data_IF_381489243552
#
_entry.id   IF_381489243552
#
_cell.length_a   1.000
_cell.length_b   1.000
_cell.length_c   1.000
_cell.angle_alpha   90.00
_cell.angle_beta   90.00
_cell.angle_gamma   90.00
#
_symmetry.space_group_name_H-M   'P 1'
#
loop_
_entity.id
_entity.type
_entity.pdbx_description
1 polymer ?
#
# COMPACT_ATOMS: atom_id res chain seq x y z
N UNK A 1 -4.41 -17.19 -11.34
CA UNK A 1 -3.56 -17.21 -10.00
C UNK A 1 -3.16 -15.48 -10.20
N UNK A 2 -2.22 -14.93 -10.72
CA UNK A 2 -2.31 -13.85 -10.54
C UNK A 2 -3.59 -12.51 -11.09
N UNK A 3 -4.60 -12.38 -11.99
CA UNK A 3 -5.61 -12.24 -11.68
C UNK A 3 -6.40 -11.99 -10.36
N UNK A 4 -6.57 -13.39 -9.76
CA UNK A 4 -7.34 -13.60 -8.69
C UNK A 4 -6.85 -12.65 -7.51
N UNK A 5 -5.54 -13.20 -7.31
CA UNK A 5 -4.53 -11.98 -6.22
C UNK A 5 -4.71 -10.63 -6.41
N UNK A 6 -5.01 -9.99 -7.42
CA UNK A 6 -5.34 -8.90 -7.78
C UNK A 6 -6.64 -8.65 -7.03
N UNK A 7 -8.05 -8.91 -7.54
CA UNK A 7 -8.94 -9.21 -7.82
C UNK A 7 -9.37 -9.25 -5.74
N UNK A 8 -8.34 -10.03 -5.38
CA UNK A 8 -8.33 -10.53 -3.35
C UNK A 8 -8.06 -9.58 -2.79
N UNK A 9 -6.87 -8.92 -3.52
CA UNK A 9 -6.37 -7.58 -2.96
C UNK A 9 -7.16 -6.06 -2.96
N UNK A 10 -7.35 -6.11 -4.20
CA UNK A 10 -8.81 -4.82 -4.79
C UNK A 10 -10.10 -4.99 -4.00
N UNK A 11 -10.97 -6.50 -3.48
CA UNK A 11 -11.43 -6.40 -3.02
C UNK A 11 -11.24 -6.15 -1.38
N UNK A 12 -10.35 -6.67 -1.02
CA UNK A 12 -9.62 -6.02 0.54
C UNK A 12 -9.64 -4.65 0.86
N UNK A 13 -9.33 -3.82 -0.18
CA UNK A 13 -9.47 -2.24 -0.22
C UNK A 13 -10.47 -1.75 -0.18
N UNK A 14 -11.42 -2.08 -1.08
CA UNK A 14 -13.02 -1.82 -1.34
C UNK A 14 -14.02 -1.94 0.14
N UNK A 15 -13.46 -3.00 1.33
CA UNK A 15 -13.73 -3.61 1.60
C UNK A 15 -13.22 -2.65 3.67
N UNK A 16 -12.52 -1.65 3.10
CA UNK A 16 -12.03 -0.90 3.95
C UNK A 16 -12.94 0.81 3.65
N UNK A 17 -13.58 0.62 2.48
CA UNK A 17 -14.19 1.93 2.21
C UNK A 17 -15.45 1.99 3.39
N UNK A 18 -16.05 3.06 2.80
CA UNK A 18 -17.77 2.91 3.87
C UNK A 18 -18.57 1.86 2.86
N UNK A 19 -19.75 1.76 3.70
CA UNK A 19 -20.64 1.14 2.97
C UNK A 19 -21.54 1.38 1.62
N UNK A 20 -21.51 2.75 1.68
CA UNK A 20 -22.18 3.12 0.97
C UNK A 20 -21.10 3.19 -0.61
N UNK A 21 -20.05 3.18 -0.98
CA UNK A 21 -18.97 3.16 -1.66
C UNK A 21 -18.93 1.67 -2.09
N UNK A 22 -18.67 1.16 -0.93
CA UNK A 22 -18.33 -0.50 -1.11
C UNK A 22 -18.67 -1.53 -1.63
N UNK A 23 -20.30 -1.83 -1.01
CA UNK A 23 -21.30 -2.18 -2.18
C UNK A 23 -21.93 -1.68 -3.54
N UNK A 24 -21.26 -0.38 -3.85
CA UNK A 24 -21.49 -0.39 -5.26
C UNK A 24 -20.10 -0.52 -5.99
N UNK A 25 -18.74 -0.90 -5.70
CA UNK A 25 -18.05 -1.28 -6.01
C UNK A 25 -17.52 -3.02 -6.30
N UNK A 26 -17.85 -3.58 -5.25
CA UNK A 26 -17.77 -4.71 -5.17
C UNK A 26 -18.21 -5.88 -6.24
N UNK A 27 -19.21 -5.39 -6.95
CA UNK A 27 -19.78 -6.10 -8.44
C UNK A 27 -18.46 -5.77 -9.29
N UNK A 28 -18.14 -4.91 -9.41
CA UNK A 28 -17.29 -4.33 -10.45
C UNK A 28 -16.11 -4.69 -9.82
N UNK A 29 -15.52 -5.53 -8.84
CA UNK A 29 -14.09 -5.76 -8.87
C UNK A 29 -13.64 -6.64 -9.95
N UNK A 30 -14.19 -7.12 -10.31
CA UNK A 30 -13.58 -9.30 -11.04
C UNK A 30 -12.69 -7.58 -12.51
N UNK A 31 -13.84 -6.57 -12.84
CA UNK A 31 -13.03 -5.67 -13.83
C UNK A 31 -12.36 -4.71 -13.53
N UNK A 32 -12.23 -4.51 -12.43
CA UNK A 32 -11.26 -3.18 -12.25
C UNK A 32 -10.28 -3.50 -11.62
N UNK A 33 -9.88 -4.43 -10.68
CA UNK A 33 -8.82 -5.16 -9.81
C UNK A 33 -7.72 -4.88 -10.48
N UNK A 34 -7.26 -5.07 -12.15
CA UNK A 34 -6.05 -5.16 -12.86
C UNK A 34 -5.87 -3.87 -13.13
N UNK A 35 -7.09 -2.84 -13.33
CA UNK A 35 -6.92 -1.36 -14.12
C UNK A 35 -7.08 -0.60 -12.90
N UNK A 36 -7.39 -0.38 -12.18
CA UNK A 36 -7.51 1.05 -10.86
C UNK A 36 -6.36 1.09 -10.24
N UNK A 37 -5.62 1.93 -10.36
CA UNK A 37 -4.43 2.44 -9.15
C UNK A 37 -4.72 2.93 -8.18
N UNK A 38 -5.96 4.07 -7.84
CA UNK A 38 -6.50 4.89 -6.32
C UNK A 38 -7.59 5.06 -7.10
N UNK A 39 -8.67 4.79 -5.78
CA UNK A 39 -10.13 5.29 -5.29
C UNK A 39 -9.36 6.45 -4.84
N UNK A 40 -10.41 7.67 -5.02
CA UNK A 40 -10.20 9.14 -4.41
C UNK A 40 -11.68 9.56 -4.30
N UNK A 41 -11.52 9.39 -3.00
CA UNK A 41 -12.33 10.24 -2.06
C UNK A 41 -12.47 11.93 -1.76
N UNK A 42 -12.94 12.93 -2.61
CA UNK A 42 -13.04 14.15 -2.08
C UNK A 42 -14.73 14.59 -1.77
N UNK A 43 -14.73 15.20 -0.47
CA UNK A 43 -15.83 15.96 0.25
C UNK A 43 -16.66 16.80 -0.73
N UNK A 44 -17.54 16.86 -1.09
CA UNK A 44 -18.35 17.30 -1.91
C UNK A 44 -18.41 16.99 -3.83
N UNK A 45 -17.56 15.93 -3.81
CA UNK A 45 -17.11 15.32 -5.56
C UNK A 45 -17.65 14.03 -5.73
N UNK A 46 -17.71 13.90 -7.13
CA UNK A 46 -17.92 12.81 -7.50
C UNK A 46 -16.57 11.48 -7.28
N UNK A 47 -16.57 10.36 -6.49
CA UNK A 47 -15.77 9.39 -6.50
C UNK A 47 -15.31 9.38 -7.60
N UNK A 48 -13.76 8.98 -7.36
CA UNK A 48 -13.28 8.63 -8.65
C UNK A 48 -12.24 7.77 -8.58
N UNK A 49 -12.43 7.15 -10.06
CA UNK A 49 -11.16 5.62 -9.91
C UNK A 49 -10.22 5.83 -11.15
N UNK A 50 -8.71 6.09 -10.60
CA UNK A 50 -7.62 6.20 -11.50
C UNK A 50 -7.22 5.12 -12.02
N UNK A 51 -7.10 5.22 -13.43
CA UNK A 51 -6.42 3.68 -13.64
C UNK A 51 -5.37 4.68 -14.73
N UNK A 52 -4.58 3.89 -15.53
CA UNK A 52 -3.38 4.16 -16.11
C UNK A 52 -3.88 5.12 -17.43
N UNK A 53 -4.65 5.08 -18.02
CA UNK A 53 -4.90 5.82 -19.20
C UNK A 53 -5.97 6.15 -18.75
N UNK A 54 -7.30 6.22 -17.99
CA UNK A 54 -8.10 7.28 -17.57
C UNK A 54 -8.27 7.26 -16.37
N UNK A 55 -9.47 8.03 -15.98
CA UNK A 55 -10.18 8.44 -14.50
C UNK A 55 -12.13 8.43 -14.65
N UNK A 56 -11.93 7.41 -14.26
CA UNK A 56 -13.57 6.89 -14.59
C UNK A 56 -14.30 7.42 -13.05
N UNK A 57 -15.54 7.71 -13.03
CA UNK A 57 -16.16 8.33 -12.01
C UNK A 57 -17.55 7.54 -11.41
N UNK A 58 -17.80 7.31 -10.87
CA UNK A 58 -18.80 6.21 -9.81
C UNK A 58 -20.32 7.05 -10.19
N UNK A 59 -21.41 6.25 -10.55
CA UNK A 59 -22.69 6.99 -10.80
C UNK A 59 -23.58 6.57 -9.54
N UNK A 60 -24.34 7.04 -9.03
CA UNK A 60 -25.29 6.81 -7.92
C UNK A 60 -26.40 5.18 -8.24
N UNK A 61 -26.28 5.00 -9.35
CA UNK A 61 -26.41 3.54 -10.03
C UNK A 61 -25.44 2.25 -9.92
N UNK A 62 -24.66 2.85 -9.58
CA UNK A 62 -23.53 1.76 -10.12
C UNK A 62 -22.47 1.70 -11.11
N UNK A 63 -23.14 2.44 -12.12
CA UNK A 63 -21.93 2.58 -13.46
C UNK A 63 -21.44 3.32 -13.09
N UNK A 64 -20.58 3.09 -14.36
CA UNK A 64 -18.62 4.09 -14.43
C UNK A 64 -18.73 5.00 -15.97
N UNK A 65 -18.76 6.40 -15.83
CA UNK A 65 -18.12 6.95 -16.95
C UNK A 65 -17.08 7.76 -16.75
N UNK A 66 -16.58 8.06 -18.03
CA UNK A 66 -15.08 8.73 -17.88
C UNK A 66 -15.83 10.28 -17.79
N UNK A 67 -16.19 10.67 -17.90
CA UNK A 67 -16.83 12.05 -18.09
C UNK A 67 -17.70 12.55 -16.67
N UNK A 68 -17.84 13.79 -16.08
CA UNK A 68 -19.17 13.97 -14.90
C UNK A 68 -20.22 14.28 -15.74
N UNK A 69 -21.10 13.43 -14.96
CA UNK A 69 -22.48 13.50 -15.33
C UNK A 69 -23.43 14.41 -14.58
N UNK A 70 -24.04 15.99 -14.68
CA UNK A 70 -24.19 16.39 -13.77
C UNK A 70 -25.92 16.02 -13.44
N UNK A 71 -25.89 15.78 -11.77
CA UNK A 71 -26.94 14.78 -11.08
C UNK A 71 -26.66 13.50 -11.15
N UNK A 72 -26.16 12.43 -11.65
CA UNK A 72 -26.04 11.36 -11.86
C UNK A 72 -24.82 10.63 -11.13
N UNK A 73 -23.63 11.28 -10.81
CA UNK A 73 -22.52 10.98 -9.82
C UNK A 73 -22.86 10.70 -8.80
N UNK A 74 -22.31 9.75 -8.12
CA UNK A 74 -21.65 9.56 -6.75
C UNK A 74 -20.94 10.40 -6.08
N UNK A 75 -22.03 11.21 -6.00
CA UNK A 75 -21.17 12.70 -5.01
C UNK A 75 -20.83 12.12 -3.03
N UNK A 76 -19.39 12.55 -2.87
CA UNK A 76 -18.86 11.32 -1.52
C UNK A 76 -19.27 12.60 -0.81
N UNK A 77 -19.84 12.20 0.51
CA UNK A 77 -20.54 12.70 1.56
C UNK A 77 -19.58 12.88 2.87
N UNK A 78 -19.88 13.75 3.55
CA UNK A 78 -18.89 13.86 4.56
C UNK A 78 -18.71 12.34 5.98
N UNK A 79 -20.04 11.93 5.49
CA UNK A 79 -20.45 10.36 6.45
C UNK A 79 -19.54 9.60 5.63
N UNK A 80 -19.31 9.47 4.35
CA UNK A 80 -18.41 8.99 3.70
C UNK A 80 -17.00 8.81 3.76
N UNK A 81 -16.44 9.87 4.42
CA UNK A 81 -15.15 10.18 4.48
C UNK A 81 -15.03 9.86 6.04
N UNK A 82 -15.80 9.79 6.50
CA UNK A 82 -15.75 9.53 8.47
C UNK A 82 -15.50 8.52 8.48
N UNK A 83 -16.47 7.73 7.92
CA UNK A 83 -16.88 6.45 7.90
C UNK A 83 -15.63 5.15 7.19
N UNK A 84 -15.09 5.75 6.18
CA UNK A 84 -14.12 5.58 5.15
C UNK A 84 -12.78 5.44 6.33
N UNK A 85 -12.63 6.54 7.00
CA UNK A 85 -11.05 6.85 7.70
C UNK A 85 -11.30 6.08 8.72
N UNK A 86 -12.92 5.59 9.62
CA UNK A 86 -12.93 5.16 10.77
C UNK A 86 -12.12 3.44 10.32
N UNK A 87 -13.06 3.38 9.24
CA UNK A 87 -12.59 1.86 8.46
C UNK A 87 -11.31 0.93 8.37
N UNK A 88 -10.27 2.23 7.56
CA UNK A 88 -9.41 2.15 7.40
C UNK A 88 -8.05 2.17 8.59
N UNK A 89 -8.41 3.21 9.78
CA UNK A 89 -7.96 2.67 11.43
C UNK A 89 -8.49 1.70 11.71
N UNK A 90 -9.01 1.13 11.46
CA UNK A 90 -9.83 -0.29 12.08
C UNK A 90 -10.45 0.64 13.59
N UNK A 91 -10.90 1.74 13.54
CA UNK A 91 -11.69 2.29 14.73
C UNK A 91 -10.51 2.41 15.64
N UNK A 92 -9.24 2.18 15.02
CA UNK A 92 -8.23 2.66 16.72
C UNK A 92 -7.51 3.83 16.25
N UNK A 93 -7.99 4.90 15.96
CA UNK A 93 -7.05 6.10 15.17
C UNK A 93 -6.02 6.37 15.80
N UNK A 94 -5.83 6.31 17.45
CA UNK A 94 -4.59 6.21 18.29
C UNK A 94 -3.56 5.56 17.85
N UNK A 95 -3.58 4.07 17.30
CA UNK A 95 -2.37 3.45 17.40
C UNK A 95 -2.13 3.97 15.66
N UNK A 96 -2.86 4.77 15.14
CA UNK A 96 -2.42 5.19 13.76
C UNK A 96 -1.56 6.90 13.89
N UNK A 97 -1.55 7.14 14.81
CA UNK A 97 -1.19 8.85 15.25
C UNK A 97 0.27 9.29 14.14
N UNK A 98 0.71 8.41 14.23
CA UNK A 98 2.05 8.57 13.41
C UNK A 98 2.11 8.75 11.77
N UNK A 99 1.49 7.92 11.66
CA UNK A 99 0.70 7.28 10.33
C UNK A 99 0.11 8.77 9.61
N UNK A 100 -1.00 9.05 10.40
CA UNK A 100 -1.70 10.13 9.97
C UNK A 100 -0.80 11.44 9.86
N UNK A 101 -0.13 11.56 10.53
CA UNK A 101 0.78 12.85 11.01
C UNK A 101 1.25 13.04 9.82
N UNK A 102 1.88 11.72 9.22
CA UNK A 102 2.45 11.93 7.64
C UNK A 102 2.00 11.29 6.53
N UNK A 103 0.44 11.99 7.27
CA UNK A 103 -0.46 11.92 6.01
C UNK A 103 -0.78 11.11 5.21
N UNK A 104 -0.86 9.89 5.55
CA UNK A 104 -1.55 8.30 5.16
C UNK A 104 -1.31 7.47 6.47
N UNK A 105 -2.09 6.32 5.83
CA UNK A 105 -1.90 5.07 6.65
C UNK A 105 -2.40 3.66 5.61
N UNK A 106 -1.48 2.74 6.33
CA UNK A 106 -1.44 1.43 5.90
C UNK A 106 -2.33 0.71 6.07
N UNK A 107 -3.14 -0.22 4.92
CA UNK A 107 -3.81 -0.43 5.06
C UNK A 107 -3.96 -2.10 4.95
N UNK A 108 -5.00 -2.60 5.31
CA UNK A 108 -5.04 -4.57 5.02
C UNK A 108 -4.43 -4.51 3.37
N UNK A 109 -3.64 -5.73 3.07
CA UNK A 109 -3.51 -5.77 1.72
C UNK A 109 -2.55 -5.07 0.91
N UNK A 110 -1.71 -3.95 2.00
CA UNK A 110 -0.18 -3.16 1.67
C UNK A 110 -0.72 -2.14 0.92
N UNK A 111 -2.23 -1.63 0.79
CA UNK A 111 -2.50 -0.51 0.57
C UNK A 111 -2.60 0.48 1.20
N UNK A 112 -2.02 1.62 0.48
CA UNK A 112 -1.71 2.70 1.40
C UNK A 112 -3.22 3.72 1.24
N UNK A 113 -3.54 4.98 1.95
CA UNK A 113 -4.60 5.97 2.55
C UNK A 113 -3.94 7.22 2.56
N UNK A 114 -3.57 7.75 1.91
CA UNK A 114 -3.33 9.11 1.71
C UNK A 114 -4.40 10.26 2.67
N UNK A 115 -3.92 11.10 3.32
CA UNK A 115 -5.51 11.39 4.14
C UNK A 115 -4.65 13.36 3.80
N UNK A 116 -6.26 13.91 3.63
CA UNK A 116 -5.93 15.25 3.40
C UNK A 116 -6.98 15.98 4.53
N UNK A 117 -6.34 16.77 5.04
CA UNK A 117 -7.54 17.54 5.78
C UNK A 117 -6.76 18.76 6.89
N UNK A 118 -7.54 19.13 7.95
CA UNK A 118 -6.78 20.46 8.35
C UNK A 118 -5.40 19.82 9.48
N UNK A 119 -4.66 20.53 8.77
CA UNK A 119 -3.41 20.33 10.35
C UNK A 119 -3.57 21.15 11.56
N UNK A 120 -3.21 20.21 12.90
CA UNK A 120 -3.46 20.67 13.77
C UNK A 120 -1.49 20.46 14.61
N UNK A 121 -1.35 22.00 14.68
CA UNK A 121 0.05 22.55 14.56
C UNK A 121 0.77 22.31 16.14
N UNK A 122 1.70 21.73 16.59
CA UNK A 122 2.17 22.13 17.78
C UNK A 122 3.60 23.00 18.25
N UNK A 123 4.00 23.52 18.45
CA UNK A 123 5.19 23.78 18.36
C UNK A 123 5.99 23.83 17.09
N UNK A 124 5.44 24.46 15.71
CA UNK A 124 5.14 24.46 14.74
C UNK A 124 5.58 23.17 14.08
N UNK A 125 5.30 21.98 14.24
CA UNK A 125 5.07 20.68 13.98
C UNK A 125 3.66 20.42 13.98
N UNK A 126 3.39 19.93 12.86
CA UNK A 126 2.14 18.75 12.72
C UNK A 126 2.28 17.84 13.75
N UNK A 127 1.05 17.55 15.02
CA UNK A 127 0.60 16.75 15.50
C UNK A 127 -0.29 15.81 15.42
N UNK A 128 -2.16 16.25 14.63
CA UNK A 128 -2.82 15.59 13.95
C UNK A 128 -3.57 16.29 12.48
N UNK A 129 -4.56 15.40 12.08
CA UNK A 129 -5.02 15.69 10.98
C UNK A 129 -6.58 15.89 11.39
N UNK A 130 -7.29 16.89 11.44
CA UNK A 130 -8.77 17.42 11.51
C UNK A 130 -9.48 17.42 10.87
N UNK A 131 -10.77 17.13 10.57
CA UNK A 131 -11.63 17.61 9.66
C UNK A 131 -11.53 17.19 8.23
N UNK A 132 -11.13 15.89 8.51
CA UNK A 132 -10.62 15.04 6.49
C UNK A 132 -11.09 15.40 5.85
N UNK A 133 -11.41 15.92 4.44
CA UNK A 133 -11.78 16.48 3.29
C UNK A 133 -11.66 15.61 2.40
N UNK A 134 -10.25 14.69 1.73
CA UNK A 134 -10.07 13.59 1.25
C UNK A 134 -9.41 12.44 1.41
N UNK A 135 -9.66 11.49 1.01
CA UNK A 135 -8.59 10.14 1.01
C UNK A 135 -8.66 9.81 0.08
N UNK A 136 -7.18 9.19 -0.59
CA UNK A 136 -6.88 8.40 -1.47
C UNK A 136 -6.04 7.24 -1.69
N UNK A 137 -7.28 6.39 -1.57
CA UNK A 137 -6.39 5.22 -1.27
C UNK A 137 -5.94 4.43 -2.61
N UNK A 138 -4.65 3.74 -3.10
CA UNK A 138 -3.89 3.59 -3.61
C UNK A 138 -3.47 2.03 -3.68
N UNK A 139 -4.10 1.22 -4.90
CA UNK A 139 -4.27 -0.04 -5.01
C UNK A 139 -2.55 -1.04 -4.85
N UNK A 140 -2.25 -1.31 -3.73
CA UNK A 140 -0.88 -1.85 -3.59
C UNK A 140 -1.47 -3.39 -4.90
N UNK A 141 -0.12 -3.36 -5.41
CA UNK A 141 -0.37 -4.85 -6.64
C UNK A 141 1.13 -5.53 -5.99
N UNK A 142 1.35 -6.83 -6.49
CA UNK A 142 2.22 -7.82 -5.79
C UNK A 142 2.87 -8.08 -7.67
N UNK A 143 3.72 -8.22 -7.93
CA UNK A 143 4.55 -8.56 -9.13
C UNK A 143 5.71 -9.50 -8.54
N UNK A 144 4.73 -11.14 -8.70
CA UNK A 144 5.74 -12.22 -8.58
C UNK A 144 6.31 -12.46 -10.06
N UNK A 145 7.85 -12.91 -9.71
CA UNK A 145 8.42 -12.86 -11.12
C UNK A 145 9.28 -12.35 -11.74
N UNK A 146 9.11 -11.12 -11.17
CA UNK A 146 9.51 -9.66 -11.70
C UNK A 146 11.28 -9.66 -11.29
N UNK A 147 11.75 -10.14 -10.57
CA UNK A 147 13.39 -10.68 -10.03
C UNK A 147 13.55 -11.50 -10.65
N UNK A 148 13.28 -12.85 -11.47
CA UNK A 148 13.66 -14.25 -11.68
C UNK A 148 14.94 -13.75 -12.59
N UNK A 149 15.18 -12.96 -13.84
CA UNK A 149 16.37 -12.84 -14.09
C UNK A 149 17.60 -11.91 -13.47
N UNK A 150 17.13 -11.55 -12.38
CA UNK A 150 18.28 -10.74 -11.39
C UNK A 150 18.81 -11.78 -10.39
N UNK A 151 17.85 -12.95 -10.27
CA UNK A 151 17.92 -14.02 -8.83
C UNK A 151 19.12 -14.80 -9.75
N UNK A 152 19.09 -15.33 -11.33
CA UNK A 152 19.84 -15.81 -11.28
C UNK A 152 21.51 -15.39 -11.42
N UNK A 153 21.54 -13.72 -11.73
CA UNK A 153 22.89 -13.15 -11.46
C UNK A 153 23.31 -12.87 -9.94
N UNK A 154 22.18 -12.88 -9.03
CA UNK A 154 22.62 -12.51 -7.54
C UNK A 154 23.50 -13.19 -6.75
N UNK A 155 22.35 -14.54 -6.81
CA UNK A 155 22.66 -15.68 -6.21
C UNK A 155 24.50 -16.06 -6.20
N UNK A 156 24.91 -15.32 -7.22
CA UNK A 156 26.21 -16.08 -7.66
C UNK A 156 27.38 -15.11 -7.22
N UNK A 157 27.07 -13.72 -6.93
CA UNK A 157 27.57 -12.59 -6.59
C UNK A 157 28.37 -12.53 -5.05
N UNK A 158 29.35 -12.37 -5.04
CA UNK A 158 30.05 -12.51 -4.13
C UNK A 158 30.08 -10.81 -3.11
N UNK A 159 29.46 -10.44 -2.56
CA UNK A 159 29.59 -9.37 -2.11
C UNK A 159 28.23 -8.02 -2.04
N UNK A 160 27.94 -7.12 -2.41
CA UNK A 160 27.15 -6.02 -2.26
C UNK A 160 26.71 -5.91 -3.48
N UNK A 161 25.08 -6.05 -3.47
CA UNK A 161 24.36 -5.40 -4.81
C UNK A 161 24.00 -4.24 -4.42
N UNK A 162 24.21 -3.44 -5.23
CA UNK A 162 22.79 -1.95 -5.46
C UNK A 162 21.91 -1.63 -6.40
N UNK A 163 21.01 -1.92 -6.07
CA UNK A 163 19.89 -1.71 -7.17
C UNK A 163 19.61 0.22 -7.59
N UNK A 164 19.71 0.30 -8.59
CA UNK A 164 19.68 1.88 -8.95
C UNK A 164 18.55 1.97 -9.85
N UNK A 165 17.97 3.07 -10.24
CA UNK A 165 17.17 3.91 -11.19
C UNK A 165 16.42 5.13 -10.29
N UNK A 166 15.41 5.79 -11.46
CA UNK A 166 14.92 6.84 -11.40
C UNK A 166 13.30 6.23 -10.33
N UNK A 167 12.68 7.55 -9.71
CA UNK A 167 11.39 6.98 -9.29
C UNK A 167 10.23 6.28 -9.83
N UNK A 168 9.86 5.67 -9.17
CA UNK A 168 8.55 4.67 -9.60
C UNK A 168 9.26 3.88 -10.50
N UNK A 169 10.39 3.03 -10.64
CA UNK A 169 10.76 2.38 -11.71
C UNK A 169 11.21 0.83 -11.52
N UNK A 170 10.36 0.67 -10.08
CA UNK A 170 10.21 -0.87 -10.11
C UNK A 170 10.84 -1.04 -9.31
N UNK A 171 12.25 -0.65 -8.30
CA UNK A 171 13.36 -1.20 -7.45
C UNK A 171 12.86 -1.85 -6.13
N UNK A 172 11.78 -1.21 -5.64
CA UNK A 172 11.15 -2.03 -4.31
C UNK A 172 10.38 -3.02 -4.46
N UNK A 173 10.03 -2.77 -5.99
CA UNK A 173 9.07 -4.33 -6.53
C UNK A 173 10.07 -5.35 -6.88
N UNK A 174 11.18 -5.27 -7.12
CA UNK A 174 12.60 -5.96 -7.72
C UNK A 174 13.18 -6.63 -6.03
N UNK A 175 13.32 -5.88 -5.93
CA UNK A 175 13.74 -6.13 -4.23
C UNK A 175 13.17 -6.95 -3.47
N UNK A 176 11.93 -6.48 -3.35
CA UNK A 176 10.83 -7.68 -2.85
C UNK A 176 10.51 -9.04 -3.31
N UNK A 177 10.88 -9.12 -4.29
CA UNK A 177 10.12 -10.22 -5.21
C UNK A 177 12.32 -11.02 -5.09
N UNK A 178 13.04 -10.47 -5.14
CA UNK A 178 14.53 -10.93 -5.03
C UNK A 178 14.69 -11.72 -3.07
N UNK A 179 13.65 -10.63 -2.29
CA UNK A 179 14.27 -11.21 -1.03
C UNK A 179 13.31 -12.64 -0.98
N UNK A 180 12.01 -12.64 -1.58
CA UNK A 180 11.83 -13.74 -1.87
C UNK A 180 12.34 -15.01 -2.36
N UNK A 181 12.81 -14.60 -3.18
CA UNK A 181 13.43 -15.62 -4.33
C UNK A 181 14.85 -16.32 -3.45
N UNK A 182 15.66 -15.74 -2.72
CA UNK A 182 16.38 -15.34 -1.97
C UNK A 182 16.56 -16.42 -0.84
N UNK A 183 15.51 -16.28 -0.21
CA UNK A 183 14.91 -16.90 1.19
C UNK A 183 14.12 -18.26 0.92
N UNK A 184 13.55 -18.42 -0.66
CA UNK A 184 12.47 -19.45 -0.29
C UNK A 184 13.58 -20.51 -1.57
N UNK A 185 13.32 -19.96 -2.63
CA UNK A 185 14.15 -20.33 -3.34
C UNK A 185 16.10 -21.01 -3.57
N UNK A 186 16.85 -19.71 -3.14
CA UNK A 186 17.88 -19.52 -2.48
C UNK A 186 18.14 -20.67 -1.61
N UNK A 187 17.06 -20.27 0.13
CA UNK A 187 17.33 -20.94 1.13
C UNK A 187 18.04 -20.50 2.14
N UNK A 188 18.35 -19.00 1.64
CA UNK A 188 19.60 -18.26 2.50
C UNK A 188 18.64 -17.66 3.54
N UNK A 189 19.70 -17.19 4.58
CA UNK A 189 18.61 -16.77 6.21
C UNK A 189 18.85 -15.20 5.35
N UNK A 190 17.99 -14.27 4.90
CA UNK A 190 17.49 -13.42 4.83
C UNK A 190 16.97 -12.14 5.59
N UNK A 191 17.60 -11.17 6.14
CA UNK A 191 17.03 -9.82 7.01
C UNK A 191 16.94 -9.03 6.06
N UNK A 192 15.77 -8.60 6.31
CA UNK A 192 14.93 -7.77 5.51
C UNK A 192 14.72 -6.25 6.21
N UNK A 193 14.89 -5.23 6.49
CA UNK A 193 14.79 -3.88 6.68
C UNK A 193 14.64 -2.90 5.87
N UNK A 194 12.69 -3.12 6.81
CA UNK A 194 12.38 -2.38 6.14
C UNK A 194 11.22 -1.18 6.93
N UNK A 195 12.19 0.03 6.33
CA UNK A 195 12.43 1.01 7.30
C UNK A 195 11.08 2.09 7.05
N UNK A 196 10.23 1.84 6.09
CA UNK A 196 9.14 2.41 5.67
C UNK A 196 7.82 1.63 5.48
N UNK A 197 8.05 0.36 5.64
CA UNK A 197 6.84 -0.55 5.67
C UNK A 197 6.73 -1.02 4.12
N UNK A 198 7.82 -0.31 3.08
CA UNK A 198 7.07 -0.73 1.59
C UNK A 198 7.34 -1.92 1.40
N UNK A 199 8.87 -2.56 1.80
CA UNK A 199 8.85 -4.05 1.32
C UNK A 199 7.74 -5.44 1.89
N UNK A 200 7.57 -5.37 3.27
CA UNK A 200 6.82 -6.20 3.45
C UNK A 200 5.54 -5.57 4.01
N UNK A 201 5.07 -4.41 3.70
CA UNK A 201 4.09 -3.77 4.16
C UNK A 201 3.60 -4.43 5.11
N UNK A 202 3.61 -4.08 6.76
CA UNK A 202 3.47 -4.99 7.81
C UNK A 202 2.19 -3.95 8.23
N UNK A 203 0.89 -4.64 8.65
CA UNK A 203 -0.06 -4.05 8.94
C UNK A 203 -0.60 -5.06 10.12
N UNK A 204 -1.16 -4.39 11.41
CA UNK A 204 -2.00 -5.15 12.28
C UNK A 204 -0.70 -6.55 12.47
N UNK A 205 0.70 -6.41 12.78
CA UNK A 205 1.58 -7.57 12.74
C UNK A 205 1.76 -8.87 11.60
N UNK A 206 0.76 -8.10 10.74
CA UNK A 206 1.05 -9.28 9.52
C UNK A 206 1.95 -8.74 7.80
N UNK A 207 2.25 -9.83 8.12
CA UNK A 207 3.05 -8.99 6.26
C UNK A 207 2.13 -9.15 5.12
N UNK A 208 1.53 -7.70 4.14
CA UNK A 208 0.87 -7.94 3.59
C UNK A 208 1.27 -8.27 1.80
N UNK A 209 2.59 -8.30 1.94
CA UNK A 209 3.26 -8.67 0.59
C UNK A 209 4.38 -9.94 1.21
N UNK A 210 4.33 -11.03 0.36
CA UNK A 210 5.18 -11.76 0.09
C UNK A 210 6.28 -11.96 0.07
N UNK A 211 7.10 -11.71 1.54
CA UNK A 211 8.47 -11.77 1.12
C UNK A 211 9.17 -13.19 1.57
N UNK A 212 8.73 -14.05 1.10
CA UNK A 212 9.41 -15.51 1.38
C UNK A 212 9.66 -15.76 3.53
N UNK A 213 10.27 -16.46 3.34
CA UNK A 213 11.66 -16.64 4.48
C UNK A 213 12.15 -16.02 5.31
N UNK A 214 12.10 -14.79 4.99
CA UNK A 214 13.33 -13.66 5.57
C UNK A 214 12.01 -12.79 7.30
N UNK A 215 13.30 -12.53 8.09
CA UNK A 215 12.93 -12.04 9.05
C UNK A 215 13.31 -10.08 9.00
N UNK A 216 11.41 -9.90 8.94
CA UNK A 216 11.84 -8.68 9.24
C UNK A 216 12.07 -7.42 10.34
N UNK A 217 12.96 -6.29 9.83
CA UNK A 217 12.65 -5.31 11.09
C UNK A 217 11.88 -3.78 10.30
N UNK A 218 10.81 -4.28 10.74
CA UNK A 218 10.04 -3.20 10.31
C UNK A 218 9.90 -1.67 11.09
N UNK A 219 9.86 -1.00 10.40
CA UNK A 219 9.92 0.80 11.25
C UNK A 219 11.10 0.81 11.85
N UNK A 220 11.99 0.18 11.88
CA UNK A 220 13.65 0.88 12.20
C UNK A 220 14.41 1.89 11.69
N UNK A 221 15.45 2.10 11.99
CA UNK A 221 16.17 3.13 11.48
C UNK A 221 17.00 1.98 11.09
N UNK A 222 17.20 2.06 9.77
CA UNK A 222 18.31 1.07 8.68
C UNK A 222 19.84 0.64 9.26
N UNK A 223 20.73 2.02 10.35
CA UNK A 223 21.49 1.37 10.50
C UNK A 223 21.57 0.53 12.08
N UNK A 224 20.71 0.87 12.86
CA UNK A 224 20.09 -0.17 13.93
C UNK A 224 19.96 -1.25 13.77
N UNK A 225 18.37 -1.31 12.81
CA UNK A 225 18.06 -2.89 12.36
C UNK A 225 19.39 -3.60 11.41
N UNK A 226 20.19 -3.19 11.05
CA UNK A 226 21.46 -3.80 10.47
C UNK A 226 22.39 -4.38 11.73
N UNK A 227 23.15 -3.78 12.70
CA UNK A 227 23.36 -4.33 13.71
C UNK A 227 22.48 -5.36 14.76
N UNK A 228 21.76 -4.76 14.59
CA UNK A 228 20.65 -5.78 15.26
C UNK A 228 20.50 -7.38 14.66
N UNK A 229 20.15 -6.90 13.08
CA UNK A 229 20.21 -8.18 12.75
C UNK A 229 21.60 -9.22 12.60
N UNK A 230 22.59 -8.23 12.28
CA UNK A 230 23.96 -9.27 12.15
C UNK A 230 24.14 -10.29 13.77
N UNK A 231 23.96 -9.23 14.50
CA UNK A 231 24.11 -9.56 16.12
C UNK A 231 22.95 -10.81 16.39
N UNK A 232 21.72 -10.77 16.16
CA UNK A 232 20.92 -11.97 16.71
C UNK A 232 20.42 -12.58 15.56
N UNK A 233 20.24 -12.65 14.49
CA UNK A 233 19.86 -13.35 13.56
C UNK A 233 20.77 -14.19 12.39
N UNK A 234 22.24 -13.94 12.80
CA UNK A 234 23.01 -14.49 11.84
C UNK A 234 22.73 -14.39 10.33
N UNK A 235 22.10 -13.61 9.59
CA UNK A 235 21.63 -13.47 8.19
C UNK A 235 22.75 -13.69 7.06
N UNK A 236 22.40 -14.52 6.36
CA UNK A 236 23.88 -14.42 5.22
C UNK A 236 23.66 -13.23 4.81
N UNK A 237 22.60 -12.74 3.89
CA UNK A 237 22.27 -11.79 3.33
C UNK A 237 21.41 -10.64 4.24
N UNK A 238 21.49 -9.13 4.32
CA UNK A 238 20.98 -8.15 4.40
C UNK A 238 20.16 -7.40 3.14
N UNK A 239 18.76 -6.90 3.06
CA UNK A 239 18.55 -6.45 2.45
C UNK A 239 17.42 -5.24 2.66
N UNK A 240 18.01 -4.16 2.36
CA UNK A 240 17.41 -2.91 2.78
C UNK A 240 16.77 -2.19 1.41
N UNK A 241 15.58 -1.25 1.74
CA UNK A 241 15.14 -0.11 0.73
C UNK A 241 15.72 1.36 1.18
#
# INVERSE_FOLDING_TARGET
MLAEQNEKRFTAALNCLCKNISRRLLPLAPKLADSVQEIRLRLSRPLALVCPDNTYYLTQNGGLSNTILDGAMLVVSKADIVDTFNNICNYSVYNRQNEIVNGFVTMYGGHRAGICGTAVVNNGKIVNIRDITSINVRIAREHKGCADSFYNKIIAVSGGVLICGAPCSGKTTVLRDLARLLSTKGKKNVALIDERGELAGTASGKFQNDIGMCDVYDSYNKSEAMLHAIRSMAPEIVICD
#
